data_IF_432599372954
#
_entry.id   IF_432599372954
#
_cell.length_a   1.000
_cell.length_b   1.000
_cell.length_c   1.000
_cell.angle_alpha   90.00
_cell.angle_beta   90.00
_cell.angle_gamma   90.00
#
_symmetry.space_group_name_H-M   'P 1'
#
loop_
_entity.id
_entity.type
_entity.pdbx_description
1 polymer ?
#
# COMPACT_ATOMS: atom_id res chain seq x y z
N UNK A 1 -25.94 -26.74 29.03
CA UNK A 1 -27.62 -26.16 29.23
C UNK A 1 -27.05 -24.81 29.28
N UNK A 2 -27.98 -23.81 28.67
CA UNK A 2 -29.18 -22.92 28.78
C UNK A 2 -29.37 -22.62 27.11
N UNK A 3 -30.78 -23.37 26.92
CA UNK A 3 -31.10 -23.31 25.67
C UNK A 3 -32.07 -21.17 25.57
N UNK A 4 -31.56 -21.13 24.50
CA UNK A 4 -32.26 -19.44 24.26
C UNK A 4 -33.50 -19.60 23.47
N UNK A 5 -34.25 -20.13 23.62
CA UNK A 5 -35.62 -20.35 22.11
C UNK A 5 -35.59 -18.97 21.90
N UNK A 6 -35.33 -18.73 20.58
CA UNK A 6 -35.61 -17.57 19.99
C UNK A 6 -37.08 -17.63 18.90
N UNK A 7 -38.20 -17.14 19.26
CA UNK A 7 -39.80 -17.37 18.57
C UNK A 7 -39.62 -16.65 17.17
N UNK A 8 -40.00 -17.56 16.09
CA UNK A 8 -40.65 -17.41 15.57
C UNK A 8 -41.50 -16.48 15.15
N UNK A 9 -42.08 -15.40 14.52
CA UNK A 9 -43.22 -15.02 14.01
C UNK A 9 -43.37 -13.58 13.87
N UNK A 10 -42.89 -13.25 12.49
CA UNK A 10 -44.56 -11.79 11.88
C UNK A 10 -43.81 -11.75 10.92
N UNK A 11 -44.79 -12.15 9.42
CA UNK A 11 -45.06 -11.95 8.20
C UNK A 11 -45.25 -10.48 7.84
N UNK A 12 -44.81 -9.72 8.16
CA UNK A 12 -45.25 -8.17 7.24
C UNK A 12 -44.67 -7.97 5.59
N UNK A 13 -45.54 -8.42 4.95
CA UNK A 13 -45.26 -7.60 3.70
C UNK A 13 -45.28 -6.05 3.79
N UNK A 14 -44.03 -5.91 3.53
CA UNK A 14 -43.36 -4.65 3.52
C UNK A 14 -43.74 -4.15 1.78
N UNK A 15 -44.48 -3.58 0.94
CA UNK A 15 -44.30 -3.40 -0.22
C UNK A 15 -43.02 -2.00 0.16
N UNK A 16 -42.38 -1.99 -1.46
CA UNK A 16 -41.09 -1.21 -1.38
C UNK A 16 -41.34 0.32 -1.15
N UNK A 17 -40.25 0.69 -0.44
CA UNK A 17 -39.64 2.12 -0.34
C UNK A 17 -38.31 1.91 -0.74
N UNK A 18 -37.99 2.31 -1.99
CA UNK A 18 -36.75 2.77 -2.47
C UNK A 18 -35.87 3.94 -1.52
N UNK A 19 -35.26 3.50 -0.59
CA UNK A 19 -35.25 4.95 0.41
C UNK A 19 -34.20 5.44 -0.97
N UNK A 20 -34.83 6.81 -1.65
CA UNK A 20 -33.82 7.57 -2.26
C UNK A 20 -33.19 8.34 -1.12
N UNK A 21 -31.70 8.09 -1.57
CA UNK A 21 -30.54 9.16 -1.26
C UNK A 21 -31.07 10.18 -1.41
N UNK A 22 -30.25 11.58 -0.32
CA UNK A 22 -30.51 13.07 -0.41
C UNK A 22 -29.91 13.34 -1.36
N UNK A 23 -30.92 13.48 -2.59
CA UNK A 23 -30.58 14.17 -4.07
C UNK A 23 -30.11 15.46 -3.44
N UNK A 24 -29.12 15.99 -3.39
CA UNK A 24 -28.26 17.43 -3.39
C UNK A 24 -29.14 18.30 -4.35
N UNK A 25 -30.27 18.98 -4.24
CA UNK A 25 -30.90 20.33 -4.93
C UNK A 25 -30.19 20.98 -4.75
N UNK A 26 -28.84 21.56 -5.50
CA UNK A 26 -28.56 22.63 -6.06
C UNK A 26 -29.33 23.14 -6.92
N UNK A 27 -30.69 23.23 -6.86
CA UNK A 27 -31.81 24.25 -7.60
C UNK A 27 -31.81 25.83 -7.44
N UNK A 28 -31.17 26.57 -6.24
CA UNK A 28 -31.21 27.87 -6.62
C UNK A 28 -29.92 28.40 -7.65
N UNK A 29 -31.09 28.95 -9.13
CA UNK A 29 -29.58 29.38 -9.51
C UNK A 29 -28.78 30.28 -8.44
N UNK A 30 -27.35 30.77 -9.25
CA UNK A 30 -26.73 31.89 -7.94
C UNK A 30 -27.30 32.88 -8.28
N UNK A 31 -27.60 33.88 -7.35
CA UNK A 31 -27.86 35.39 -7.18
C UNK A 31 -26.30 35.79 -7.81
N UNK A 32 -26.81 36.80 -9.10
CA UNK A 32 -25.67 36.83 -9.81
C UNK A 32 -25.44 38.44 -9.21
N UNK A 33 -24.46 38.25 -8.15
CA UNK A 33 -23.84 39.46 -7.21
C UNK A 33 -22.68 40.06 -8.26
N UNK A 34 -23.19 41.24 -8.56
CA UNK A 34 -22.01 41.73 -9.07
C UNK A 34 -20.84 42.59 -8.65
N UNK A 35 -20.17 41.48 -8.10
CA UNK A 35 -18.68 41.77 -7.58
C UNK A 35 -17.38 41.86 -8.23
N UNK A 36 -16.88 42.69 -8.45
CA UNK A 36 -15.49 43.45 -9.11
C UNK A 36 -14.73 41.80 -9.02
N UNK A 37 -15.01 41.39 -10.67
CA UNK A 37 -13.66 40.13 -10.83
C UNK A 37 -12.20 39.79 -10.03
N UNK A 38 -12.55 39.31 -9.05
CA UNK A 38 -11.48 38.93 -8.43
C UNK A 38 -10.02 38.75 -9.54
N UNK A 39 -9.00 39.32 -9.29
CA UNK A 39 -7.80 39.35 -10.59
C UNK A 39 -7.56 37.66 -10.13
N UNK A 40 -7.50 36.57 -11.04
CA UNK A 40 -6.98 35.46 -10.65
C UNK A 40 -5.74 35.22 -9.95
N UNK A 41 -6.09 34.43 -8.39
CA UNK A 41 -4.80 34.67 -7.70
C UNK A 41 -4.25 33.88 -8.19
N UNK A 42 -2.86 33.91 -8.44
CA UNK A 42 -1.89 32.51 -8.94
C UNK A 42 -2.21 31.47 -7.61
N UNK A 43 -2.84 30.20 -8.46
CA UNK A 43 -2.76 29.05 -7.04
C UNK A 43 -1.10 29.09 -6.50
N UNK A 44 -1.50 29.06 -5.03
CA UNK A 44 -0.41 28.94 -4.51
C UNK A 44 0.65 27.59 -5.00
N UNK A 45 1.79 27.35 -5.34
CA UNK A 45 2.63 26.22 -6.07
C UNK A 45 2.55 25.19 -5.45
N UNK A 46 2.17 25.20 -3.86
CA UNK A 46 1.55 23.74 -3.54
C UNK A 46 0.25 22.92 -4.17
N UNK A 47 -0.58 23.90 -4.53
CA UNK A 47 -2.13 23.47 -4.80
C UNK A 47 -2.34 23.17 -6.18
N UNK A 48 -0.67 22.95 -7.05
CA UNK A 48 -1.25 22.70 -8.23
C UNK A 48 -0.15 21.69 -8.90
N UNK A 49 0.43 20.60 -8.25
CA UNK A 49 1.04 19.86 -8.29
C UNK A 49 -0.17 18.63 -8.37
N UNK A 50 0.81 17.33 -9.25
CA UNK A 50 -0.31 16.14 -9.23
C UNK A 50 0.21 15.24 -8.02
N UNK A 51 -1.55 15.15 -7.40
CA UNK A 51 -1.48 14.83 -6.00
C UNK A 51 -2.23 13.06 -6.37
N UNK A 52 -1.94 12.04 -5.59
CA UNK A 52 -2.95 10.76 -4.90
C UNK A 52 -2.41 10.28 -3.75
N UNK A 53 -2.91 9.41 -4.03
CA UNK A 53 -3.93 8.21 -3.36
C UNK A 53 -3.44 6.96 -2.93
N UNK A 54 -2.91 6.15 -2.36
CA UNK A 54 -2.93 4.68 -2.23
C UNK A 54 -4.19 4.35 -0.74
N UNK A 55 -4.65 3.43 -1.30
CA UNK A 55 -5.22 3.46 -0.26
C UNK A 55 -5.41 1.90 -0.06
N UNK A 56 -4.86 0.82 0.97
CA UNK A 56 -5.22 -0.19 1.18
C UNK A 56 -6.62 -0.76 2.30
N UNK A 57 -7.25 -1.71 1.74
CA UNK A 57 -8.41 -2.16 2.28
C UNK A 57 -7.83 -3.82 2.65
N UNK A 58 -8.59 -3.60 3.97
CA UNK A 58 -8.88 -5.05 4.58
C UNK A 58 -9.75 -5.48 4.30
N UNK A 59 -9.81 -7.06 4.04
CA UNK A 59 -11.19 -7.72 3.57
C UNK A 59 -11.78 -8.26 4.85
N UNK A 60 -12.85 -8.65 5.41
CA UNK A 60 -12.92 -9.84 6.37
C UNK A 60 -14.20 -10.34 5.53
N UNK A 61 -13.78 -11.65 5.85
CA UNK A 61 -14.32 -12.68 5.56
C UNK A 61 -15.22 -13.69 6.31
N UNK A 62 -16.74 -13.53 6.24
CA UNK A 62 -18.10 -13.49 7.24
C UNK A 62 -18.45 -14.87 6.60
N UNK A 63 -18.14 -16.31 6.98
CA UNK A 63 -18.49 -17.53 6.94
C UNK A 63 -20.06 -17.52 7.38
N UNK A 64 -21.10 -18.42 6.46
CA UNK A 64 -22.24 -18.38 6.76
C UNK A 64 -22.11 -19.99 7.17
N UNK A 65 -22.07 -20.12 8.95
CA UNK A 65 -21.88 -21.28 9.41
C UNK A 65 -20.60 -21.72 9.43
N UNK A 66 -19.57 -21.92 10.44
CA UNK A 66 -18.72 -23.04 10.43
C UNK A 66 -17.93 -23.33 9.73
N UNK A 67 -17.27 -22.08 8.91
CA UNK A 67 -15.95 -22.24 8.46
C UNK A 67 -15.06 -22.84 9.39
N UNK A 68 -14.30 -23.59 9.20
CA UNK A 68 -13.36 -24.65 10.00
C UNK A 68 -12.05 -23.30 9.82
N UNK A 69 -10.81 -23.15 10.58
CA UNK A 69 -10.30 -22.24 10.96
C UNK A 69 -8.90 -22.93 8.85
N UNK A 70 -9.45 -24.01 8.56
CA UNK A 70 -8.59 -24.31 7.65
C UNK A 70 -9.25 -23.88 6.45
N UNK A 71 -10.90 -23.83 6.64
CA UNK A 71 -11.90 -23.13 4.99
C UNK A 71 -11.47 -21.69 4.42
N UNK A 72 -10.86 -20.99 5.16
CA UNK A 72 -11.08 -19.76 4.80
C UNK A 72 -9.72 -19.41 3.45
N UNK A 73 -10.68 -18.81 2.40
CA UNK A 73 -10.46 -18.86 1.14
C UNK A 73 -8.76 -18.06 1.05
N UNK A 74 -7.75 -18.14 0.40
CA UNK A 74 -6.70 -17.64 0.02
C UNK A 74 -6.97 -16.57 -0.13
N UNK A 75 -5.84 -15.18 -0.06
CA UNK A 75 -6.14 -13.91 -0.18
C UNK A 75 -6.11 -13.29 -1.73
N UNK A 76 -5.41 -14.37 -2.64
CA UNK A 76 -5.50 -14.21 -3.81
C UNK A 76 -6.69 -14.46 -4.66
N UNK A 77 -7.65 -15.69 -4.09
CA UNK A 77 -9.29 -15.74 -4.67
C UNK A 77 -9.95 -14.53 -4.07
N UNK A 78 -9.66 -14.44 -3.08
CA UNK A 78 -10.60 -12.74 -2.30
C UNK A 78 -10.76 -12.07 -3.49
N UNK A 79 -9.14 -11.41 -3.71
CA UNK A 79 -8.64 -10.59 -4.75
C UNK A 79 -9.62 -10.38 -6.12
N UNK A 80 -9.11 -11.97 -6.31
CA UNK A 80 -9.29 -12.45 -7.91
C UNK A 80 -11.23 -11.95 -7.92
N UNK A 81 -11.73 -12.53 -6.93
CA UNK A 81 -13.20 -12.18 -7.06
C UNK A 81 -13.78 -10.43 -6.96
N UNK A 82 -13.01 -9.61 -6.13
CA UNK A 82 -12.81 -8.25 -5.98
C UNK A 82 -13.26 -8.03 -7.48
N UNK A 83 -11.80 -7.92 -8.31
CA UNK A 83 -11.53 -7.95 -9.46
C UNK A 83 -12.50 -8.41 -10.64
N UNK A 84 -13.11 -9.75 -10.52
CA UNK A 84 -14.13 -9.81 -11.62
C UNK A 84 -15.36 -9.23 -11.42
N UNK A 85 -15.80 -8.48 -10.49
CA UNK A 85 -16.82 -7.43 -9.76
C UNK A 85 -16.53 -6.36 -10.97
N UNK A 86 -15.54 -5.70 -9.90
CA UNK A 86 -14.96 -4.37 -10.82
C UNK A 86 -14.89 -4.05 -12.45
N UNK A 87 -14.54 -4.98 -13.21
CA UNK A 87 -14.32 -5.17 -14.06
C UNK A 87 -15.41 -5.54 -14.93
N UNK A 88 -16.87 -6.02 -14.70
CA UNK A 88 -18.40 -6.22 -14.97
C UNK A 88 -18.89 -4.69 -14.92
N UNK A 89 -18.21 -4.05 -13.86
CA UNK A 89 -18.59 -2.49 -13.66
C UNK A 89 -18.15 -1.05 -14.72
N UNK A 90 -16.67 -1.90 -15.27
CA UNK A 90 -16.05 -0.64 -16.26
C UNK A 90 -15.28 -1.56 -17.24
N UNK A 91 -14.58 -0.59 -17.76
CA UNK A 91 -13.89 -1.00 -18.46
C UNK A 91 -12.17 -0.98 -17.91
N UNK A 92 -11.39 -2.07 -17.78
CA UNK A 92 -10.12 -2.11 -17.15
C UNK A 92 -9.00 -2.71 -18.64
N UNK A 93 -7.26 -2.31 -18.32
CA UNK A 93 -6.34 -2.87 -18.89
C UNK A 93 -5.73 -3.51 -17.50
N UNK A 94 -4.76 -5.16 -17.77
CA UNK A 94 -3.93 -5.39 -17.22
C UNK A 94 -2.73 -4.40 -17.14
N UNK A 95 -2.49 -4.32 -16.35
CA UNK A 95 -1.06 -3.88 -16.39
C UNK A 95 0.16 -4.20 -16.87
N UNK A 96 1.60 -3.57 -17.80
CA UNK A 96 2.58 -4.23 -18.13
C UNK A 96 3.41 -4.99 -17.68
N UNK A 97 3.87 -4.42 -16.58
CA UNK A 97 5.13 -5.11 -15.77
C UNK A 97 4.31 -6.01 -14.17
N UNK A 98 2.97 -5.99 -13.83
CA UNK A 98 2.26 -6.76 -12.68
C UNK A 98 0.98 -6.84 -13.66
N UNK A 99 0.80 -8.15 -13.83
CA UNK A 99 -0.08 -8.33 -14.81
C UNK A 99 -1.72 -8.78 -13.52
N UNK A 100 -1.48 -8.52 -12.57
CA UNK A 100 -2.68 -8.86 -11.55
C UNK A 100 -3.13 -7.55 -11.15
N UNK A 101 -2.24 -6.48 -11.37
CA UNK A 101 -2.52 -4.77 -11.61
C UNK A 101 -3.67 -4.87 -12.88
N UNK A 102 -4.92 -3.94 -12.18
CA UNK A 102 -5.51 -3.16 -13.37
C UNK A 102 -5.97 -2.20 -13.02
N UNK A 103 -5.92 -1.45 -14.13
CA UNK A 103 -6.20 0.44 -14.43
C UNK A 103 -7.27 0.00 -14.98
N UNK A 104 -8.06 1.14 -14.19
CA UNK A 104 -9.65 1.12 -14.68
C UNK A 104 -9.86 2.89 -15.55
N UNK A 105 -11.03 2.70 -16.23
CA UNK A 105 -11.16 3.70 -17.39
C UNK A 105 -11.15 4.84 -16.28
N UNK A 106 -11.61 5.55 -15.18
CA UNK A 106 -11.25 6.50 -14.38
C UNK A 106 -10.12 6.81 -14.65
N UNK A 107 -9.05 6.63 -14.53
CA UNK A 107 -7.28 6.22 -14.51
C UNK A 107 -6.99 5.83 -13.10
N UNK A 108 -7.45 5.38 -12.31
CA UNK A 108 -7.61 4.38 -11.31
C UNK A 108 -6.56 3.28 -11.16
N UNK A 109 -6.12 2.45 -10.21
CA UNK A 109 -5.33 1.36 -10.66
C UNK A 109 -6.01 0.89 -8.81
N UNK A 110 -6.03 -0.70 -8.89
CA UNK A 110 -6.30 -1.52 -7.92
C UNK A 110 -5.03 -2.48 -8.16
N UNK A 111 -4.95 -3.25 -7.04
CA UNK A 111 -3.53 -3.99 -6.62
C UNK A 111 -3.50 -5.00 -5.77
N UNK A 112 -2.92 -6.10 -5.86
CA UNK A 112 -2.92 -6.98 -5.12
C UNK A 112 -1.23 -6.57 -3.84
N UNK A 113 -1.60 -5.85 -3.20
CA UNK A 113 -0.34 -5.33 -2.56
C UNK A 113 -0.54 -6.31 -1.19
N UNK A 114 0.47 -7.50 -1.40
CA UNK A 114 0.92 -8.21 -0.82
C UNK A 114 2.47 -9.22 -1.06
N UNK A 115 3.00 -9.53 -0.27
CA UNK A 115 4.20 -10.32 -0.38
C UNK A 115 4.12 -11.78 -0.91
N UNK A 116 4.07 -12.01 -2.31
CA UNK A 116 4.01 -13.24 -2.57
C UNK A 116 3.61 -14.52 -2.12
N UNK A 117 4.27 -14.75 -0.58
CA UNK A 117 4.11 -15.92 0.09
C UNK A 117 2.89 -15.74 0.92
N UNK A 118 2.45 -14.75 1.05
CA UNK A 118 0.59 -14.10 1.54
C UNK A 118 -0.37 -14.45 0.81
N UNK A 119 -0.09 -14.18 -0.86
CA UNK A 119 -1.09 -15.10 -1.61
C UNK A 119 -2.25 -16.22 -0.96
N UNK A 120 -1.25 -16.90 -0.47
CA UNK A 120 -2.20 -18.12 -0.30
C UNK A 120 -2.76 -18.41 1.45
N UNK A 121 -1.83 -17.61 2.02
CA UNK A 121 -2.40 -17.76 3.65
C UNK A 121 -3.84 -17.02 3.45
N UNK A 122 -5.09 -16.97 4.74
CA UNK A 122 -6.01 -16.09 4.81
C UNK A 122 -6.41 -15.20 4.53
N UNK A 123 -7.51 -14.27 4.31
CA UNK A 123 -7.79 -13.31 4.15
C UNK A 123 -7.29 -12.64 2.51
N UNK A 124 -7.05 -11.22 2.46
CA UNK A 124 -7.20 -10.42 1.29
C UNK A 124 -6.78 -9.21 1.36
N UNK A 125 -6.25 -8.49 0.54
CA UNK A 125 -5.43 -7.01 0.81
C UNK A 125 -5.75 -6.89 -0.66
N UNK A 126 -6.33 -5.55 -0.63
CA UNK A 126 -7.21 -5.27 -2.12
C UNK A 126 -6.41 -3.32 -1.46
N UNK A 127 -5.60 -2.82 -2.82
CA UNK A 127 -5.11 -1.45 -2.59
C UNK A 127 -5.67 -1.38 -3.96
N UNK A 128 -6.45 0.09 -3.92
CA UNK A 128 -6.47 0.82 -4.79
C UNK A 128 -6.03 2.39 -4.64
N UNK A 129 -5.11 2.86 -5.87
CA UNK A 129 -4.83 4.36 -6.12
C UNK A 129 -5.71 5.05 -6.67
N UNK A 130 -5.98 5.88 -6.54
CA UNK A 130 -6.76 7.28 -7.65
C UNK A 130 -5.88 7.47 -8.52
N UNK A 131 -6.58 8.36 -9.97
CA UNK A 131 -5.79 8.73 -10.59
C UNK A 131 -4.81 10.14 -9.95
N UNK A 132 -4.14 10.62 -10.75
CA UNK A 132 -3.21 11.61 -10.33
C UNK A 132 -4.10 13.00 -10.78
N UNK A 133 -3.97 13.69 -9.58
CA UNK A 133 -5.32 14.87 -9.95
C UNK A 133 -4.00 15.98 -9.46
N UNK A 134 -4.66 17.11 -9.67
CA UNK A 134 -4.05 18.56 -9.22
C UNK A 134 -4.63 19.53 -8.05
N UNK A 135 -5.87 19.10 -7.14
CA UNK A 135 -6.73 19.58 -6.75
C UNK A 135 -7.44 18.89 -5.69
N UNK A 136 -6.60 19.07 -4.08
CA UNK A 136 -7.68 18.36 -3.25
C UNK A 136 -9.01 17.91 -3.36
N UNK A 137 -9.91 18.41 -3.72
CA UNK A 137 -11.34 18.62 -3.72
C UNK A 137 -11.59 17.02 -4.75
N UNK A 138 -10.81 17.53 -5.79
CA UNK A 138 -10.58 15.88 -6.92
C UNK A 138 -9.99 15.21 -6.37
N UNK A 139 -9.16 14.93 -5.15
CA UNK A 139 -8.95 13.70 -4.64
C UNK A 139 -9.36 13.50 -4.05
N UNK A 140 -10.20 14.20 -3.33
CA UNK A 140 -11.12 13.45 -1.76
C UNK A 140 -12.47 12.76 -2.95
N UNK A 141 -12.72 13.20 -4.07
CA UNK A 141 -13.88 13.06 -5.07
C UNK A 141 -13.22 11.52 -5.90
N UNK A 142 -12.45 11.59 -5.71
CA UNK A 142 -11.95 9.73 -6.50
C UNK A 142 -11.57 9.12 -5.40
N UNK A 143 -11.20 9.64 -4.12
CA UNK A 143 -10.92 8.82 -3.49
C UNK A 143 -12.06 8.10 -2.71
N UNK A 144 -13.56 9.03 -2.85
CA UNK A 144 -15.06 8.85 -2.46
C UNK A 144 -15.71 7.75 -3.42
N UNK A 145 -15.00 8.07 -4.87
CA UNK A 145 -15.44 7.02 -5.87
C UNK A 145 -14.98 5.42 -5.67
N UNK A 146 -13.83 6.04 -5.24
CA UNK A 146 -12.86 4.46 -4.84
C UNK A 146 -13.44 3.52 -3.96
N UNK A 147 -13.64 4.09 -2.93
CA UNK A 147 -14.45 3.51 -1.71
C UNK A 147 -16.01 3.04 -1.82
N UNK A 148 -16.68 3.44 -2.66
CA UNK A 148 -17.72 2.84 -3.09
C UNK A 148 -17.64 2.02 -4.20
N UNK A 149 -16.61 1.85 -5.09
CA UNK A 149 -16.00 1.01 -5.93
C UNK A 149 -15.58 -0.26 -4.79
N UNK A 150 -14.81 -0.34 -4.36
CA UNK A 150 -14.68 -1.59 -2.76
C UNK A 150 -15.91 -1.80 -2.22
N UNK A 151 -16.22 -1.05 -1.84
CA UNK A 151 -17.79 -1.47 -1.09
C UNK A 151 -18.70 -2.46 -2.23
N UNK A 152 -19.01 -1.67 -3.30
CA UNK A 152 -20.25 -2.21 -4.37
C UNK A 152 -19.16 -3.97 -4.48
N UNK A 153 -17.84 -3.53 -4.90
CA UNK A 153 -17.24 -5.01 -5.47
C UNK A 153 -17.31 -6.09 -4.13
N UNK A 154 -17.12 -5.88 -2.82
CA UNK A 154 -16.92 -6.88 -2.07
C UNK A 154 -18.72 -7.60 -1.56
N UNK A 155 -19.83 -6.12 -2.40
CA UNK A 155 -21.65 -6.55 -1.83
C UNK A 155 -21.81 -7.34 -2.92
N UNK A 156 -21.34 -6.73 -3.94
CA UNK A 156 -21.81 -7.98 -5.60
C UNK A 156 -21.11 -9.10 -5.93
N UNK A 157 -20.03 -9.10 -5.00
CA UNK A 157 -19.02 -10.47 -4.66
C UNK A 157 -20.09 -11.81 -5.02
N UNK A 158 -19.92 -12.67 -5.97
CA UNK A 158 -20.72 -13.78 -6.19
C UNK A 158 -20.05 -15.22 -5.65
N UNK A 159 -19.13 -14.38 -4.21
CA UNK A 159 -18.24 -16.09 -3.67
C UNK A 159 -19.32 -17.12 -2.82
N UNK A 160 -18.93 -17.67 -2.23
CA UNK A 160 -19.50 -19.03 -1.47
C UNK A 160 -19.27 -18.43 0.11
N UNK A 161 -19.00 -17.12 0.35
CA UNK A 161 -18.64 -16.52 1.38
C UNK A 161 -19.04 -14.90 1.39
N UNK A 162 -19.10 -14.29 2.33
CA UNK A 162 -19.66 -12.89 2.37
C UNK A 162 -18.18 -12.07 2.68
N UNK A 163 -17.82 -11.22 1.91
CA UNK A 163 -16.34 -10.02 2.22
C UNK A 163 -16.86 -8.84 2.39
N UNK A 164 -16.87 -8.62 3.11
CA UNK A 164 -16.68 -7.02 3.91
C UNK A 164 -15.02 -6.28 3.62
N UNK A 165 -15.43 -5.14 3.48
CA UNK A 165 -14.09 -4.01 3.13
C UNK A 165 -13.71 -3.60 4.48
N UNK A 166 -12.89 -3.16 4.95
CA UNK A 166 -12.27 -2.36 6.10
C UNK A 166 -11.47 -1.51 5.40
N UNK A 167 -11.97 0.07 5.58
CA UNK A 167 -10.72 1.31 5.57
C UNK A 167 -10.48 1.77 6.54
N UNK A 168 -9.13 0.83 7.59
CA UNK A 168 -8.34 0.96 8.79
C UNK A 168 -6.77 1.25 8.32
N UNK A 169 -6.37 1.20 9.13
CA UNK A 169 -4.62 1.01 9.30
C UNK A 169 -3.91 0.01 10.17
N UNK A 170 -5.05 -1.04 10.97
CA UNK A 170 -4.84 -1.85 11.78
C UNK A 170 -5.61 -2.56 12.21
N UNK A 171 -5.63 -4.24 12.15
CA UNK A 171 -6.81 -5.05 12.57
C UNK A 171 -6.20 -5.23 14.03
N UNK A 172 -7.09 -6.50 14.32
CA UNK A 172 -6.84 -7.31 16.01
C UNK A 172 -6.00 -8.14 16.34
N UNK A 173 -5.28 -8.51 14.91
CA UNK A 173 -4.07 -9.55 14.83
C UNK A 173 -2.72 -8.67 14.58
N UNK A 174 -2.86 -7.70 14.94
CA UNK A 174 -1.64 -6.55 14.92
C UNK A 174 -0.62 -6.28 13.33
N UNK A 175 -1.60 -6.75 12.38
CA UNK A 175 -1.58 -6.24 11.19
C UNK A 175 -1.58 -4.81 10.30
N UNK A 176 -0.77 -4.12 10.03
CA UNK A 176 -0.79 -2.93 9.59
C UNK A 176 -1.14 -2.52 8.31
N UNK A 177 -1.80 -1.81 8.02
CA UNK A 177 -2.03 -1.12 6.43
C UNK A 177 -1.86 0.06 6.15
N UNK A 178 -1.61 0.45 4.85
CA UNK A 178 -1.20 1.93 4.75
C UNK A 178 -2.59 2.60 4.17
N UNK A 179 -2.01 4.00 4.27
CA UNK A 179 -2.99 5.09 3.55
C UNK A 179 -1.59 5.91 2.85
N UNK A 180 -0.66 5.83 1.70
CA UNK A 180 0.09 6.51 1.17
C UNK A 180 -0.35 7.82 0.43
N UNK A 181 0.00 8.68 0.71
CA UNK A 181 0.14 10.09 -0.07
C UNK A 181 1.09 10.59 -0.98
N UNK A 182 0.72 10.43 -1.78
CA UNK A 182 1.83 10.88 -3.33
C UNK A 182 1.77 12.26 -4.05
N UNK A 183 2.89 12.47 -3.90
CA UNK A 183 2.93 14.20 -4.12
C UNK A 183 4.35 14.48 -5.09
N UNK A 184 3.52 15.12 -6.37
CA UNK A 184 4.86 15.53 -7.41
C UNK A 184 5.91 16.37 -7.02
N UNK A 185 7.44 16.19 -7.09
CA UNK A 185 8.31 17.09 -6.48
C UNK A 185 9.40 17.17 -7.66
N UNK A 186 8.89 18.41 -8.10
CA UNK A 186 10.68 18.55 -8.18
C UNK A 186 12.24 18.39 -7.50
N UNK A 187 13.27 17.41 -8.18
CA UNK A 187 14.11 17.34 -7.58
C UNK A 187 15.07 18.01 -7.63
N UNK A 188 15.20 18.49 -8.78
CA UNK A 188 16.38 19.80 -9.00
C UNK A 188 16.64 20.28 -10.01
N UNK A 189 16.85 21.47 -10.59
CA UNK A 189 16.81 22.14 -11.70
C UNK A 189 18.05 23.07 -12.00
N UNK A 190 18.09 23.17 -12.76
CA UNK A 190 19.46 23.43 -13.59
C UNK A 190 20.58 23.07 -13.34
N UNK A 191 21.44 23.90 -12.70
CA UNK A 191 23.13 23.47 -11.92
C UNK A 191 23.01 22.47 -11.10
N UNK A 192 21.64 22.56 -10.64
CA UNK A 192 21.37 21.89 -9.50
C UNK A 192 21.28 20.52 -9.88
N UNK A 193 20.57 20.24 -10.99
CA UNK A 193 20.35 19.36 -11.38
C UNK A 193 21.84 17.98 -11.70
N UNK A 194 22.38 18.67 -12.55
CA UNK A 194 23.76 18.40 -12.79
C UNK A 194 24.64 17.57 -11.37
N UNK A 195 24.83 18.65 -10.63
CA UNK A 195 25.27 18.09 -9.48
C UNK A 195 23.99 16.57 -8.72
N UNK A 196 23.47 16.93 -8.65
CA UNK A 196 22.12 15.85 -8.51
C UNK A 196 22.86 14.45 -9.04
N UNK A 197 22.43 14.74 -10.26
CA UNK A 197 23.03 13.71 -11.10
C UNK A 197 24.56 12.95 -10.88
N UNK A 198 25.71 13.98 -10.91
CA UNK A 198 27.19 13.46 -10.58
C UNK A 198 26.73 12.65 -8.82
N UNK A 199 26.13 13.08 -8.34
CA UNK A 199 25.86 12.61 -6.72
C UNK A 199 25.03 11.46 -6.48
N UNK A 200 24.14 11.27 -7.45
CA UNK A 200 23.35 9.73 -8.43
C UNK A 200 24.45 8.70 -8.39
N UNK A 201 25.39 9.61 -9.40
CA UNK A 201 26.46 8.39 -9.96
C UNK A 201 27.40 8.17 -9.06
N UNK A 202 27.69 8.56 -8.04
CA UNK A 202 28.32 8.68 -6.99
C UNK A 202 28.20 7.29 -6.26
N UNK A 203 26.86 7.79 -5.64
CA UNK A 203 25.97 6.91 -5.22
C UNK A 203 25.93 5.27 -5.71
N UNK A 204 26.01 4.91 -7.02
CA UNK A 204 25.70 4.37 -7.72
C UNK A 204 27.21 3.57 -7.56
N UNK A 205 28.28 4.42 -7.75
CA UNK A 205 29.68 3.84 -7.61
C UNK A 205 30.13 2.94 -5.83
N UNK A 206 29.33 4.05 -5.25
CA UNK A 206 29.87 3.22 -3.76
C UNK A 206 28.95 2.57 -3.23
N UNK A 207 27.33 2.14 -4.01
CA UNK A 207 26.56 1.27 -3.70
C UNK A 207 27.37 -0.20 -4.41
N UNK A 208 27.89 -0.19 -5.41
CA UNK A 208 28.90 -1.60 -6.08
C UNK A 208 29.98 -1.40 -5.07
N UNK A 209 31.07 -0.82 -4.56
CA UNK A 209 32.05 -1.06 -3.60
C UNK A 209 31.33 -1.59 -2.24
N UNK A 210 30.10 -1.09 -1.82
CA UNK A 210 29.57 -1.86 -0.24
C UNK A 210 28.97 -2.62 -0.95
N UNK A 211 28.74 -3.22 -1.69
CA UNK A 211 28.49 -4.72 -2.22
C UNK A 211 29.85 -5.57 -2.48
N UNK A 212 30.29 -5.41 -3.10
CA UNK A 212 31.40 -5.87 -3.12
C UNK A 212 32.28 -6.07 -1.60
N UNK A 213 32.67 -5.09 -1.02
CA UNK A 213 32.74 -5.24 0.60
C UNK A 213 32.19 -5.94 1.45
N UNK A 214 30.88 -6.00 1.01
CA UNK A 214 29.75 -6.74 2.30
C UNK A 214 29.83 -8.52 1.79
N UNK A 215 30.18 -8.94 0.46
CA UNK A 215 30.35 -10.17 0.02
C UNK A 215 31.07 -11.34 0.73
N UNK A 216 31.84 -10.67 1.20
CA UNK A 216 33.19 -11.55 2.24
C UNK A 216 32.07 -11.62 4.04
N UNK A 217 31.62 -10.14 4.08
CA UNK A 217 31.74 -10.52 5.43
C UNK A 217 30.29 -11.01 5.59
N UNK A 218 29.64 -11.37 4.56
CA UNK A 218 27.87 -12.05 4.21
C UNK A 218 29.00 -13.80 4.40
N UNK A 219 29.68 -13.92 3.91
CA UNK A 219 30.18 -15.18 3.68
C UNK A 219 30.59 -16.08 5.14
N UNK A 220 31.49 -14.77 5.66
CA UNK A 220 31.66 -15.05 6.90
C UNK A 220 30.58 -15.36 8.15
N UNK A 221 29.45 -14.45 7.90
CA UNK A 221 28.21 -14.65 8.35
C UNK A 221 27.56 -15.93 8.18
N UNK A 222 27.78 -16.55 6.95
CA UNK A 222 27.04 -17.76 6.69
C UNK A 222 28.10 -19.09 7.00
N UNK A 223 29.12 -18.72 6.95
CA UNK A 223 30.33 -19.43 7.87
C UNK A 223 29.93 -19.73 8.96
N UNK A 224 29.75 -18.84 10.12
CA UNK A 224 29.74 -19.21 11.37
C UNK A 224 28.20 -19.70 11.29
N UNK A 225 27.39 -19.37 10.94
CA UNK A 225 25.71 -19.96 11.13
C UNK A 225 26.09 -21.41 11.01
N UNK A 226 26.86 -21.84 9.84
CA UNK A 226 26.57 -23.35 9.50
C UNK A 226 27.52 -23.95 10.74
N UNK A 227 28.87 -23.31 10.73
CA UNK A 227 29.33 -24.05 11.74
C UNK A 227 28.75 -23.67 13.36
N UNK A 228 28.05 -22.74 13.16
CA UNK A 228 27.21 -23.45 15.01
C UNK A 228 26.28 -24.05 15.18
N UNK A 229 25.52 -24.14 13.94
CA UNK A 229 24.09 -25.01 13.47
C UNK A 229 25.11 -26.78 13.63
N UNK A 230 25.98 -27.00 12.88
CA UNK A 230 26.38 -28.35 12.80
C UNK A 230 27.64 -28.98 14.32
N UNK A 231 27.84 -27.96 15.05
CA UNK A 231 28.03 -28.13 16.06
C UNK A 231 27.36 -28.31 17.18
N UNK A 232 25.37 -27.57 16.69
CA UNK A 232 24.84 -28.23 17.18
C UNK A 232 23.88 -29.43 17.06
N UNK A 233 24.45 -29.60 15.78
CA UNK A 233 23.58 -30.80 15.00
C UNK A 233 22.26 -30.14 14.79
N UNK A 234 22.03 -29.41 14.83
CA UNK A 234 21.10 -28.99 14.09
C UNK A 234 20.24 -28.85 12.54
N UNK A 235 18.95 -28.83 11.93
CA UNK A 235 18.65 -29.01 10.57
C UNK A 235 19.19 -27.81 10.20
N UNK A 236 19.37 -27.25 9.12
CA UNK A 236 19.81 -26.20 8.44
C UNK A 236 18.23 -25.93 7.31
N UNK A 237 17.35 -25.26 8.56
CA UNK A 237 16.69 -24.66 7.59
C UNK A 237 16.54 -23.39 6.63
N UNK A 238 16.21 -23.11 5.42
CA UNK A 238 16.43 -22.13 4.51
C UNK A 238 14.91 -21.35 4.70
N UNK A 239 13.69 -22.15 4.90
CA UNK A 239 12.25 -21.66 4.98
C UNK A 239 12.16 -20.14 5.93
N UNK A 240 12.60 -19.85 7.00
CA UNK A 240 13.12 -19.14 8.18
C UNK A 240 14.01 -18.17 8.19
N UNK A 241 14.54 -17.14 7.59
CA UNK A 241 15.14 -16.12 7.96
C UNK A 241 16.00 -16.30 9.20
N UNK A 242 14.92 -15.52 9.47
CA UNK A 242 14.90 -15.45 11.35
C UNK A 242 15.78 -16.68 12.29
N UNK A 243 15.30 -17.90 12.09
CA UNK A 243 16.30 -19.21 12.73
C UNK A 243 17.43 -19.54 11.89
N UNK A 244 18.18 -18.58 10.91
CA UNK A 244 19.41 -18.91 10.55
C UNK A 244 20.53 -18.00 11.88
N UNK A 245 20.12 -17.08 12.30
CA UNK A 245 20.43 -15.68 13.08
C UNK A 245 20.47 -16.19 14.62
N UNK A 246 19.33 -16.82 15.10
CA UNK A 246 19.05 -17.32 16.19
C UNK A 246 20.02 -17.89 16.87
N UNK A 247 20.53 -18.76 16.41
CA UNK A 247 21.77 -19.95 16.73
C UNK A 247 23.08 -19.50 16.71
N UNK A 248 23.62 -17.91 16.54
CA UNK A 248 24.75 -17.45 16.79
C UNK A 248 24.74 -16.46 17.78
N UNK A 249 25.81 -16.65 18.53
CA UNK A 249 26.04 -15.94 19.51
C UNK A 249 26.18 -14.11 19.33
N UNK A 250 25.12 -13.63 20.51
CA UNK A 250 25.39 -12.17 20.14
C UNK A 250 26.38 -11.26 20.17
N UNK A 251 27.48 -11.94 20.90
CA UNK A 251 28.99 -11.52 20.39
C UNK A 251 29.95 -11.67 19.11
N UNK A 252 29.26 -12.49 18.85
CA UNK A 252 29.56 -12.83 17.40
C UNK A 252 28.67 -11.82 16.28
N UNK A 253 27.91 -11.90 16.07
CA UNK A 253 26.67 -11.47 15.47
C UNK A 253 26.83 -9.67 15.46
N UNK A 254 27.03 -9.41 16.69
CA UNK A 254 26.81 -7.94 16.79
C UNK A 254 28.55 -7.30 16.26
N UNK A 255 29.72 -7.33 16.28
CA UNK A 255 30.58 -6.70 15.44
C UNK A 255 30.62 -7.18 14.09
N UNK A 256 30.13 -8.13 13.25
CA UNK A 256 29.44 -8.73 12.40
C UNK A 256 28.54 -7.68 11.54
N UNK A 257 27.34 -6.93 12.24
CA UNK A 257 27.07 -6.53 12.03
C UNK A 257 26.94 -4.67 11.95
N UNK A 258 27.97 -4.65 13.11
CA UNK A 258 28.90 -3.56 13.06
C UNK A 258 29.92 -3.34 11.80
N UNK A 259 30.50 -4.30 11.54
CA UNK A 259 31.09 -3.86 10.27
C UNK A 259 30.33 -3.73 9.51
N UNK A 260 28.88 -4.30 8.50
CA UNK A 260 28.01 -4.39 7.75
C UNK A 260 27.97 -3.06 7.75
N UNK A 261 27.57 -2.21 8.47
CA UNK A 261 27.08 -1.05 8.73
C UNK A 261 28.33 -0.26 8.52
N UNK A 262 29.18 -0.34 8.83
CA UNK A 262 30.63 0.46 8.52
C UNK A 262 30.90 0.44 7.62
N UNK A 263 30.58 -0.55 6.51
CA UNK A 263 30.87 -0.58 5.13
C UNK A 263 29.64 0.36 4.65
N UNK A 264 28.36 0.54 5.05
CA UNK A 264 27.30 1.16 4.01
C UNK A 264 27.48 2.49 5.00
N UNK A 265 27.70 3.01 6.19
CA UNK A 265 27.92 4.05 6.45
C UNK A 265 28.42 5.14 5.62
N UNK A 266 29.33 5.31 4.88
CA UNK A 266 29.61 6.43 4.27
C UNK A 266 28.45 6.58 2.60
N UNK A 267 28.13 5.50 2.33
CA UNK A 267 26.96 5.92 1.36
C UNK A 267 25.22 6.43 2.02
N UNK A 268 25.37 6.42 3.36
CA UNK A 268 23.91 7.01 3.97
C UNK A 268 24.10 8.33 4.24
N UNK A 269 25.64 8.45 4.87
CA UNK A 269 26.50 10.10 4.71
C UNK A 269 26.33 10.98 3.58
N UNK A 270 26.37 10.39 2.34
CA UNK A 270 26.36 11.10 0.69
C UNK A 270 24.74 11.55 0.81
N UNK A 271 23.97 9.73 0.51
CA UNK A 271 22.24 10.30 0.92
C UNK A 271 22.49 11.33 1.30
N UNK A 272 22.29 11.17 3.01
CA UNK A 272 21.65 12.47 3.66
C UNK A 272 22.58 13.30 2.89
N UNK A 273 23.55 14.04 2.61
CA UNK A 273 23.59 15.23 2.26
C UNK A 273 23.28 15.54 0.76
N UNK A 274 22.74 14.88 0.01
CA UNK A 274 22.10 14.69 -1.31
C UNK A 274 20.59 15.38 -0.67
N UNK A 275 20.02 14.49 -0.35
CA UNK A 275 18.78 14.66 0.52
C UNK A 275 18.48 16.18 0.69
N UNK A 276 19.38 16.27 2.08
CA UNK A 276 19.49 17.52 2.60
C UNK A 276 19.49 18.69 2.19
N UNK A 277 20.78 18.95 1.30
CA UNK A 277 21.52 19.88 0.58
C UNK A 277 21.05 20.27 -0.36
N UNK A 278 20.69 19.13 -1.37
CA UNK A 278 20.95 19.10 -3.02
C UNK A 278 19.48 18.15 -3.46
N UNK A 279 18.97 17.86 -3.30
CA UNK A 279 17.21 17.20 -4.06
C UNK A 279 16.20 17.84 -2.95
N UNK A 280 15.08 18.49 -3.40
CA UNK A 280 13.97 19.11 -2.78
C UNK A 280 14.31 20.09 -2.29
N UNK A 281 15.00 20.97 -2.46
CA UNK A 281 15.05 22.67 -2.40
C UNK A 281 14.36 23.62 -2.51
N UNK A 282 13.39 23.03 -3.37
CA UNK A 282 12.11 24.25 -3.62
C UNK A 282 11.11 23.57 -2.42
N UNK A 283 10.58 22.70 -2.66
CA UNK A 283 9.56 22.20 -1.90
C UNK A 283 10.12 22.28 -0.38
N UNK A 284 11.46 22.20 0.47
CA UNK A 284 11.34 22.81 1.52
C UNK A 284 11.66 23.74 2.15
N UNK A 285 11.09 24.95 1.07
CA UNK A 285 11.01 26.57 1.25
C UNK A 285 9.22 27.15 0.97
N UNK A 286 8.74 25.88 0.97
CA UNK A 286 7.33 26.09 0.78
C UNK A 286 6.26 25.31 2.04
N UNK A 287 7.28 24.16 2.91
CA UNK A 287 7.04 23.63 3.90
C UNK A 287 7.37 24.11 5.33
#
# INVERSE_FOLDING_TARGET
MTQSKRQSETDSKGHGQRSRSPRWRTDKPPEKSATPNPKPKNPSPLASRLIGLETEYATLILGTDEVEPNGMPAAQHVYSALCDVIRQDQPTVPGVFDQDQLFLANGSAVSFESHPAMHQEPGGFLEIATPEVRAPSELLTCQRSIDRLAADAAFNSKTGFDIRILKNSRDALGHVYGCHENYEAEVAHGLFLVIYRLFILLLWGMQAISLLASLPVMAAILAVVFLCKTLKRQPISFEKPDDLFESVPRWVATPLLATLRCVHLPTVLVLRLVIRHIAFRRQRRCL
#
